data_IF_531770195151
#
_entry.id   IF_531770195151
#
_cell.length_a   1.000
_cell.length_b   1.000
_cell.length_c   1.000
_cell.angle_alpha   90.00
_cell.angle_beta   90.00
_cell.angle_gamma   90.00
#
_symmetry.space_group_name_H-M   'P 1'
#
loop_
_entity.id
_entity.type
_entity.pdbx_description
1 polymer ?
#
# COMPACT_ATOMS: atom_id res chain seq x y z
N UNK A 1 -1.43 -17.53 19.12
CA UNK A 1 -0.60 -17.16 18.24
C UNK A 1 0.30 -18.12 17.30
N UNK A 2 0.27 -18.36 16.03
CA UNK A 2 1.29 -19.25 15.23
C UNK A 2 2.69 -19.13 14.86
N UNK A 3 3.07 -18.03 15.81
CA UNK A 3 4.47 -17.23 15.07
C UNK A 3 5.12 -18.18 15.04
N UNK A 4 5.74 -19.13 16.32
CA UNK A 4 6.87 -20.01 16.30
C UNK A 4 6.69 -21.09 15.45
N UNK A 5 5.78 -21.73 15.02
CA UNK A 5 5.69 -22.69 13.84
C UNK A 5 5.55 -21.56 12.32
N UNK A 6 5.18 -20.88 12.12
CA UNK A 6 5.36 -19.56 10.67
C UNK A 6 7.02 -19.23 10.96
N UNK A 7 7.69 -19.22 11.75
CA UNK A 7 9.26 -19.16 11.68
C UNK A 7 9.78 -19.99 11.57
N UNK A 8 9.68 -21.37 12.28
CA UNK A 8 10.03 -22.73 11.98
C UNK A 8 9.91 -22.81 10.72
N UNK A 9 8.89 -22.67 9.43
CA UNK A 9 8.84 -23.00 7.97
C UNK A 9 9.96 -21.62 7.35
N UNK A 10 9.63 -20.93 8.09
CA UNK A 10 10.62 -19.55 6.64
C UNK A 10 12.23 -19.90 7.24
N UNK A 11 12.42 -20.30 8.67
CA UNK A 11 13.89 -20.35 8.18
C UNK A 11 13.96 -21.80 7.54
N UNK A 12 13.74 -22.75 7.51
CA UNK A 12 13.85 -23.57 6.33
C UNK A 12 13.96 -23.15 4.96
N UNK A 13 13.20 -22.64 4.76
CA UNK A 13 13.17 -22.18 3.66
C UNK A 13 14.61 -20.98 3.20
N UNK A 14 15.39 -20.41 4.19
CA UNK A 14 16.17 -19.27 4.20
C UNK A 14 17.76 -19.92 3.29
N UNK A 15 17.71 -20.93 2.84
CA UNK A 15 19.13 -21.68 2.35
C UNK A 15 18.95 -21.63 0.96
N UNK A 16 18.77 -20.73 0.19
CA UNK A 16 18.92 -20.58 -1.00
C UNK A 16 20.01 -19.43 -1.48
N UNK A 17 21.06 -19.93 -2.22
CA UNK A 17 21.85 -19.16 -2.01
C UNK A 17 22.16 -18.07 -3.20
N UNK A 18 20.76 -17.37 -3.81
CA UNK A 18 21.29 -16.53 -4.71
C UNK A 18 20.90 -14.85 -3.85
N UNK A 19 21.22 -14.09 -4.76
CA UNK A 19 21.21 -12.69 -4.42
C UNK A 19 19.76 -12.29 -4.28
N UNK A 20 19.25 -11.55 -3.34
CA UNK A 20 17.93 -11.54 -2.67
C UNK A 20 17.42 -10.11 -3.25
N UNK A 21 16.31 -9.96 -4.00
CA UNK A 21 15.40 -8.65 -3.80
C UNK A 21 14.37 -8.40 -2.80
N UNK A 22 14.54 -7.58 -2.70
CA UNK A 22 13.98 -6.80 -1.47
C UNK A 22 12.60 -5.71 -2.26
N UNK A 23 12.09 -5.97 -1.94
CA UNK A 23 11.10 -5.13 -2.61
C UNK A 23 10.12 -4.25 -1.71
N UNK A 24 10.12 -3.39 -1.33
CA UNK A 24 9.50 -2.37 -0.35
C UNK A 24 8.29 -1.82 -1.14
N UNK A 25 7.28 -2.33 -0.56
CA UNK A 25 5.91 -1.83 -0.59
C UNK A 25 5.63 -0.60 0.69
N UNK A 26 5.48 0.78 0.38
CA UNK A 26 4.81 1.43 1.66
C UNK A 26 3.10 1.43 1.77
N UNK A 27 2.36 1.47 1.95
CA UNK A 27 1.37 1.88 2.19
C UNK A 27 1.11 2.92 3.35
N UNK A 28 0.86 4.21 2.47
CA UNK A 28 0.20 5.16 3.20
C UNK A 28 -1.03 5.50 3.30
N UNK A 29 -1.72 5.87 4.39
CA UNK A 29 -2.73 6.18 5.06
C UNK A 29 -2.63 7.83 4.59
N UNK A 30 -3.38 8.00 3.01
CA UNK A 30 -3.45 9.71 2.73
C UNK A 30 -4.43 10.21 3.28
N UNK A 31 -4.28 10.95 4.09
CA UNK A 31 -5.36 11.67 5.25
C UNK A 31 -4.95 13.07 5.02
N UNK A 32 -5.27 13.97 4.52
CA UNK A 32 -4.96 15.32 4.85
C UNK A 32 -5.54 16.10 5.18
N UNK A 33 -7.35 15.48 5.79
CA UNK A 33 -7.67 16.22 6.51
C UNK A 33 -7.31 16.03 8.25
N UNK A 34 -6.71 15.56 8.25
CA UNK A 34 -6.42 14.37 9.87
C UNK A 34 -5.66 15.78 10.11
N UNK A 35 -5.70 16.24 11.17
CA UNK A 35 -5.10 17.34 12.62
C UNK A 35 -4.83 16.21 14.05
N UNK A 36 -4.29 16.58 14.75
CA UNK A 36 -4.07 16.27 16.33
C UNK A 36 -5.52 16.85 16.93
N UNK A 37 -6.12 18.27 16.09
CA UNK A 37 -7.01 18.85 16.69
C UNK A 37 -8.65 18.83 16.00
N UNK A 38 -8.69 18.08 15.61
CA UNK A 38 -9.29 17.76 14.60
C UNK A 38 -8.94 17.74 13.09
N UNK A 39 -10.60 17.82 12.22
CA UNK A 39 -10.34 17.59 10.57
C UNK A 39 -10.34 19.60 10.16
N UNK A 40 -9.24 18.87 9.49
CA UNK A 40 -8.33 20.46 8.78
C UNK A 40 -10.18 20.83 7.41
N UNK A 41 -9.83 22.23 7.41
CA UNK A 41 -10.42 22.69 6.09
C UNK A 41 -9.92 22.51 4.62
N UNK A 42 -10.67 22.84 3.62
CA UNK A 42 -10.20 22.21 2.32
C UNK A 42 -9.05 22.72 1.81
N UNK A 43 -8.85 24.37 2.35
CA UNK A 43 -7.72 25.31 2.13
C UNK A 43 -6.20 24.74 2.37
N UNK A 44 -6.45 24.20 3.79
CA UNK A 44 -5.16 23.79 4.60
C UNK A 44 -5.16 22.38 4.41
N UNK A 45 -5.57 21.69 3.79
CA UNK A 45 -5.21 20.20 3.08
C UNK A 45 -4.80 20.15 2.09
N UNK A 46 -5.25 21.42 1.27
CA UNK A 46 -4.30 21.89 0.23
C UNK A 46 -2.86 22.11 0.09
N UNK A 47 -2.37 23.10 0.84
CA UNK A 47 -1.44 23.69 0.94
C UNK A 47 -0.68 22.43 2.13
N UNK A 48 -0.95 21.53 2.46
CA UNK A 48 -0.77 20.45 3.26
C UNK A 48 -0.01 19.44 1.98
N UNK A 49 -0.88 19.40 0.80
CA UNK A 49 -0.53 18.39 0.14
C UNK A 49 0.51 18.94 -0.81
N UNK A 50 0.57 20.20 -1.03
CA UNK A 50 1.84 21.06 -1.97
C UNK A 50 3.18 20.81 -0.94
N UNK A 51 2.88 20.78 0.12
CA UNK A 51 4.41 20.85 0.89
C UNK A 51 4.47 19.03 1.17
N UNK A 52 3.96 18.53 1.04
CA UNK A 52 4.20 17.23 0.78
C UNK A 52 4.38 16.80 -0.79
N UNK A 53 3.75 17.31 -1.26
CA UNK A 53 4.46 16.90 -3.32
C UNK A 53 6.14 17.52 -2.99
N UNK A 54 6.39 18.30 -2.72
CA UNK A 54 7.61 18.72 -2.80
C UNK A 54 8.17 18.25 -1.83
N UNK A 55 7.91 17.38 -0.63
CA UNK A 55 8.92 16.44 0.01
C UNK A 55 9.18 15.30 -0.79
N UNK A 56 8.08 14.88 -1.45
CA UNK A 56 8.04 13.57 -2.31
C UNK A 56 8.66 13.92 -3.29
N UNK A 57 9.07 14.29 -3.88
CA UNK A 57 10.17 15.05 -5.21
C UNK A 57 11.13 15.03 -4.72
N UNK A 58 11.42 16.02 -3.77
CA UNK A 58 13.13 15.92 -3.29
C UNK A 58 13.54 14.67 -2.51
N UNK A 59 12.69 13.69 -1.63
CA UNK A 59 13.07 12.08 -1.62
C UNK A 59 13.03 11.29 -2.62
N UNK A 60 12.29 11.07 -3.56
CA UNK A 60 12.01 10.45 -4.71
C UNK A 60 13.39 10.56 -5.59
N UNK A 61 13.60 11.73 -5.85
CA UNK A 61 14.88 12.37 -6.46
C UNK A 61 16.01 12.07 -5.85
N UNK A 62 16.49 12.08 -4.36
CA UNK A 62 17.20 11.54 -3.61
C UNK A 62 17.78 9.80 -3.14
N UNK A 63 16.72 8.84 -3.59
CA UNK A 63 16.70 7.47 -3.88
C UNK A 63 15.85 6.88 -4.57
N UNK A 64 16.64 5.89 -5.42
CA UNK A 64 16.92 5.56 -6.37
C UNK A 64 17.17 3.75 -5.89
N UNK A 65 16.38 3.56 -6.30
CA UNK A 65 16.29 1.59 -6.49
C UNK A 65 17.68 0.96 -7.30
N UNK A 66 17.76 -0.42 -7.46
CA UNK A 66 18.31 -0.51 -8.20
C UNK A 66 18.56 -1.17 -9.51
N UNK A 67 17.55 -0.64 -9.75
CA UNK A 67 16.76 -0.13 -11.24
C UNK A 67 16.66 1.56 -11.80
N UNK A 68 16.62 2.67 -10.55
CA UNK A 68 16.58 3.84 -11.52
C UNK A 68 14.95 3.96 -10.85
N UNK A 69 14.52 3.52 -9.79
CA UNK A 69 12.99 3.47 -9.29
C UNK A 69 12.80 4.43 -8.92
N UNK A 70 12.41 5.54 -8.43
CA UNK A 70 12.23 6.61 -7.18
C UNK A 70 11.53 5.28 -6.20
N UNK A 71 11.86 6.19 -4.76
CA UNK A 71 11.26 6.20 -3.67
C UNK A 71 9.91 6.32 -4.22
N UNK A 72 8.41 5.95 -2.98
CA UNK A 72 7.64 6.19 -3.67
C UNK A 72 6.74 5.33 -2.62
N UNK A 73 5.59 5.99 -2.04
CA UNK A 73 4.36 5.12 -1.47
C UNK A 73 3.06 4.60 -2.57
N UNK A 74 2.33 4.25 -2.06
CA UNK A 74 1.01 3.57 -2.80
C UNK A 74 0.52 4.29 -1.48
N UNK A 75 -0.38 5.75 -1.98
CA UNK A 75 -1.17 6.98 -1.28
C UNK A 75 -2.74 6.03 -0.97
N UNK A 76 -3.24 6.12 -0.10
CA UNK A 76 -4.25 4.96 -0.05
C UNK A 76 -5.25 6.66 0.48
N UNK A 77 -6.38 7.02 -0.31
CA UNK A 77 -7.11 8.02 -0.28
C UNK A 77 -8.45 7.77 0.38
N UNK A 78 -9.24 8.58 0.99
CA UNK A 78 -10.00 8.10 2.06
C UNK A 78 -11.11 8.43 1.14
N UNK A 79 -11.97 8.04 0.49
CA UNK A 79 -13.01 7.74 -0.24
C UNK A 79 -14.32 8.67 0.20
N UNK A 80 -14.37 9.17 1.54
CA UNK A 80 -15.22 9.82 2.16
C UNK A 80 -14.74 11.37 2.33
N UNK A 81 -13.62 11.47 2.00
CA UNK A 81 -12.69 12.96 1.70
C UNK A 81 -12.68 13.25 0.61
N UNK A 82 -13.90 12.81 -0.75
CA UNK A 82 -12.96 13.48 -1.92
C UNK A 82 -13.30 14.80 -2.05
N UNK A 83 -11.90 15.21 -2.72
CA UNK A 83 -12.11 16.71 -3.35
C UNK A 83 -11.39 16.78 -4.55
N UNK A 84 -11.86 17.31 -5.51
CA UNK A 84 -11.40 17.27 -6.77
C UNK A 84 -9.88 17.74 -7.26
N UNK A 85 -9.36 18.79 -6.48
CA UNK A 85 -8.60 19.76 -6.87
C UNK A 85 -7.38 18.44 -5.88
N UNK A 86 -7.59 18.02 -4.71
CA UNK A 86 -6.50 17.46 -4.06
C UNK A 86 -6.61 15.84 -4.88
N UNK A 87 -7.14 15.18 -5.94
CA UNK A 87 -6.75 14.19 -6.74
C UNK A 87 -6.41 14.13 -7.88
N UNK A 88 -6.93 15.79 -8.42
CA UNK A 88 -5.80 16.64 -9.27
C UNK A 88 -4.23 16.58 -8.89
N UNK A 89 -3.98 17.03 -7.86
CA UNK A 89 -2.89 17.35 -7.39
C UNK A 89 -2.35 15.74 -7.30
N UNK A 90 -2.99 14.96 -6.58
CA UNK A 90 -2.59 13.20 -6.43
C UNK A 90 -1.70 12.56 -7.77
N UNK A 91 -2.96 12.80 -9.33
CA UNK A 91 -2.96 12.52 -10.04
C UNK A 91 -1.41 13.21 -11.09
N UNK A 92 -1.14 14.23 -10.65
CA UNK A 92 0.19 14.86 -11.03
C UNK A 92 1.44 14.31 -10.29
N UNK A 93 1.51 14.02 -8.87
CA UNK A 93 2.31 13.29 -8.31
C UNK A 93 2.54 12.09 -9.15
N UNK A 94 1.33 11.23 -9.08
CA UNK A 94 1.31 10.15 -9.70
C UNK A 94 2.25 9.90 -11.32
N UNK A 95 2.17 10.54 -11.83
CA UNK A 95 2.33 11.01 -13.26
C UNK A 95 3.81 11.23 -13.30
N UNK A 96 4.55 12.09 -12.20
CA UNK A 96 6.06 12.03 -12.04
C UNK A 96 6.64 10.97 -11.30
N UNK A 97 6.17 9.83 -11.05
CA UNK A 97 6.90 8.42 -10.67
C UNK A 97 6.49 9.08 -8.77
N UNK A 98 5.82 9.78 -8.47
CA UNK A 98 6.26 9.83 -6.80
C UNK A 98 5.03 9.10 -6.18
N UNK A 99 4.37 8.18 -6.56
CA UNK A 99 3.66 7.51 -5.82
C UNK A 99 2.32 6.89 -6.82
N UNK A 100 1.88 5.80 -6.38
CA UNK A 100 0.58 5.33 -6.78
C UNK A 100 -0.75 5.67 -5.99
N UNK A 101 -2.02 5.92 -6.61
CA UNK A 101 -3.28 6.19 -5.81
C UNK A 101 -4.26 5.32 -6.01
N UNK A 102 -4.61 5.10 -4.38
CA UNK A 102 -5.35 3.74 -4.11
C UNK A 102 -6.68 4.01 -3.18
N UNK A 103 -7.12 2.80 -2.93
CA UNK A 103 -8.64 3.36 -2.20
C UNK A 103 -8.35 2.83 -0.35
N UNK A 104 -8.86 4.16 0.21
CA UNK A 104 -8.78 4.05 1.30
C UNK A 104 -10.44 3.89 1.81
N UNK A 105 -11.35 3.36 3.09
CA UNK A 105 -12.45 3.93 3.15
C UNK A 105 -12.75 3.64 4.93
N UNK A 106 -13.00 4.73 5.56
CA UNK A 106 -13.60 4.43 6.79
C UNK A 106 -14.93 4.03 6.74
N UNK A 107 -15.51 3.09 7.03
CA UNK A 107 -16.95 2.86 6.64
C UNK A 107 -17.55 1.66 8.19
N UNK A 108 -18.69 2.65 8.91
CA UNK A 108 -19.69 1.90 10.33
C UNK A 108 -18.79 2.48 11.49
N UNK A 109 -18.39 3.66 11.40
CA UNK A 109 -17.55 4.34 12.39
C UNK A 109 -18.95 4.82 13.43
N UNK A 110 -19.93 5.23 13.16
CA UNK A 110 -20.93 5.95 14.17
C UNK A 110 -21.88 4.57 14.22
N UNK A 111 -22.46 3.92 12.99
CA UNK A 111 -23.08 2.68 13.52
C UNK A 111 -22.75 1.78 12.05
N UNK A 112 -22.92 0.51 12.18
CA UNK A 112 -22.44 -0.52 11.63
C UNK A 112 -23.26 -0.25 10.17
N UNK A 113 -22.05 -0.44 9.11
CA UNK A 113 -22.87 -0.51 8.08
C UNK A 113 -23.48 -1.05 6.83
N UNK A 114 -23.77 -1.28 5.93
CA UNK A 114 -24.37 -1.58 4.84
C UNK A 114 -24.03 -2.62 3.82
N UNK A 115 -24.10 -3.43 3.67
CA UNK A 115 -23.81 -4.57 2.10
C UNK A 115 -23.83 -3.31 0.86
N UNK A 116 -24.80 -2.92 0.83
CA UNK A 116 -25.54 -1.91 -0.42
C UNK A 116 -24.76 -0.81 -0.09
N UNK A 117 -24.57 0.40 1.02
CA UNK A 117 -23.78 1.61 1.12
C UNK A 117 -22.44 1.38 0.54
N UNK A 118 -21.69 0.35 1.62
CA UNK A 118 -20.13 -0.12 1.27
C UNK A 118 -19.75 -0.09 -0.07
N UNK A 119 -21.06 -1.42 -0.93
CA UNK A 119 -20.55 -1.58 -2.38
C UNK A 119 -20.65 -0.16 -3.49
N UNK A 120 -21.75 0.67 -2.85
CA UNK A 120 -21.96 2.05 -3.69
C UNK A 120 -21.20 2.60 -3.57
N UNK A 121 -20.01 3.01 -2.79
CA UNK A 121 -19.16 3.97 -1.78
C UNK A 121 -18.00 3.48 -2.87
N UNK A 122 -17.98 2.16 -2.90
CA UNK A 122 -16.57 1.49 -3.53
C UNK A 122 -16.61 1.63 -5.19
N UNK A 123 -17.76 1.37 -5.56
CA UNK A 123 -17.78 1.93 -6.97
C UNK A 123 -17.95 2.79 -7.59
N UNK A 124 -18.32 3.86 -7.12
CA UNK A 124 -18.55 5.31 -6.85
C UNK A 124 -17.18 5.73 -6.68
N UNK A 125 -16.68 5.84 -6.22
CA UNK A 125 -15.10 6.03 -5.40
C UNK A 125 -14.04 5.66 -6.85
N UNK A 126 -14.16 4.61 -7.06
CA UNK A 126 -13.30 3.57 -7.79
C UNK A 126 -13.41 4.26 -9.39
N UNK A 127 -14.52 4.62 -9.46
CA UNK A 127 -15.46 5.32 -10.61
C UNK A 127 -14.53 6.30 -11.09
N UNK A 128 -15.14 7.28 -9.93
CA UNK A 128 -13.96 8.31 -10.18
C UNK A 128 -12.96 8.60 -10.64
N UNK A 129 -11.87 8.07 -9.55
CA UNK A 129 -10.65 7.62 -9.66
C UNK A 129 -10.32 7.64 -10.95
N UNK A 130 -10.45 6.27 -11.93
CA UNK A 130 -10.21 5.70 -12.96
C UNK A 130 -10.98 6.67 -13.93
N UNK A 131 -12.24 7.79 -13.98
CA UNK A 131 -12.67 8.01 -15.49
C UNK A 131 -12.12 9.53 -15.01
N UNK A 132 -12.44 10.77 -13.81
CA UNK A 132 -11.87 12.19 -13.79
C UNK A 132 -10.65 11.89 -13.56
N UNK A 133 -9.78 11.12 -12.36
CA UNK A 133 -8.78 11.55 -12.48
C UNK A 133 -7.62 10.69 -13.53
N UNK A 134 -7.81 9.88 -14.45
CA UNK A 134 -7.23 8.48 -14.14
C UNK A 134 -6.33 7.97 -13.66
N UNK A 135 -6.22 7.69 -12.50
CA UNK A 135 -6.04 7.11 -11.45
C UNK A 135 -6.53 5.15 -11.56
N UNK A 136 -5.51 4.42 -10.86
CA UNK A 136 -6.08 3.36 -10.63
C UNK A 136 -5.23 2.34 -11.71
N UNK A 137 -5.93 1.36 -12.03
CA UNK A 137 -5.17 0.10 -12.98
C UNK A 137 -6.58 -0.68 -14.02
N UNK A 138 -6.11 -1.63 -14.88
CA UNK A 138 -7.01 -2.38 -15.58
C UNK A 138 -5.80 -3.95 -15.47
N UNK A 139 -6.48 -4.87 -15.56
CA UNK A 139 -5.93 -5.97 -16.61
C UNK A 139 -6.63 -5.79 -18.26
N UNK A 140 -5.62 -6.10 -18.67
CA UNK A 140 -5.79 -6.01 -20.68
C UNK A 140 -7.32 -6.63 -20.67
N UNK A 141 -7.33 -5.94 -21.35
CA UNK A 141 -9.21 -6.38 -22.13
C UNK A 141 -10.27 -6.53 -21.06
N UNK A 142 -10.11 -5.85 -20.25
CA UNK A 142 -11.09 -5.69 -18.66
C UNK A 142 -11.56 -4.06 -18.39
N UNK A 143 -12.79 -4.03 -19.14
CA UNK A 143 -13.42 -2.34 -18.93
C UNK A 143 -13.50 -1.98 -17.22
N UNK A 144 -13.54 -2.82 -16.46
CA UNK A 144 -13.85 -2.76 -15.23
C UNK A 144 -12.45 -2.15 -14.46
N UNK A 145 -11.78 -0.92 -13.86
CA UNK A 145 -10.57 -0.35 -13.13
C UNK A 145 -10.88 -1.28 -11.59
N UNK A 146 -9.60 -1.40 -11.30
CA UNK A 146 -9.28 -2.44 -10.32
C UNK A 146 -8.23 -1.83 -8.97
N UNK A 147 -8.65 -1.74 -8.20
CA UNK A 147 -8.01 -0.73 -6.72
C UNK A 147 -7.29 -1.70 -5.58
N UNK A 148 -5.84 -1.89 -5.23
CA UNK A 148 -5.65 -2.04 -3.79
C UNK A 148 -6.89 -1.48 -3.00
N UNK A 149 -7.00 -2.32 -1.70
CA UNK A 149 -6.95 -1.28 -0.11
C UNK A 149 -7.02 -1.74 0.88
N UNK A 150 -7.25 -0.43 1.69
CA UNK A 150 -6.58 -0.20 3.17
C UNK A 150 -8.13 0.12 4.04
N UNK A 151 -8.40 -1.23 4.67
CA UNK A 151 -9.73 -1.06 5.39
C UNK A 151 -9.26 0.47 6.44
N UNK A 152 -10.25 1.56 6.75
CA UNK A 152 -9.99 2.47 7.66
C UNK A 152 -10.25 1.85 8.98
N UNK A 153 -9.90 2.06 10.10
CA UNK A 153 -9.83 1.23 11.82
C UNK A 153 -9.65 0.10 12.04
N UNK A 154 -8.49 -0.02 11.01
CA UNK A 154 -8.58 -1.97 10.78
C UNK A 154 -9.55 -3.17 11.05
N UNK A 155 -10.63 -2.86 10.03
CA UNK A 155 -11.74 -3.70 10.73
C UNK A 155 -12.05 -4.55 9.83
N UNK A 156 -11.43 -4.91 8.56
CA UNK A 156 -11.50 -5.62 7.58
C UNK A 156 -12.34 -6.97 7.94
N UNK A 157 -13.34 -6.88 6.87
CA UNK A 157 -14.30 -8.58 6.81
C UNK A 157 -14.90 -8.35 8.16
N UNK A 158 -15.35 -7.42 9.02
CA UNK A 158 -16.21 -6.98 10.29
C UNK A 158 -15.54 -8.07 11.04
N UNK A 159 -14.25 -7.54 11.10
CA UNK A 159 -13.47 -7.92 12.38
C UNK A 159 -13.43 -7.70 13.72
N UNK A 160 -14.40 -6.57 13.99
CA UNK A 160 -14.24 -5.65 15.60
C UNK A 160 -15.79 -6.03 15.94
N UNK A 161 -16.34 -7.12 15.11
CA UNK A 161 -17.85 -7.44 16.13
C UNK A 161 -19.10 -6.10 15.63
N UNK A 162 -18.97 -5.18 14.26
CA UNK A 162 -19.59 -4.90 14.10
C UNK A 162 -19.20 -3.16 14.20
N UNK A 163 -18.19 -2.94 14.86
CA UNK A 163 -17.60 -1.74 14.85
C UNK A 163 -16.74 -1.29 13.66
N UNK A 164 -16.39 -0.28 13.48
CA UNK A 164 -16.05 0.18 12.19
C UNK A 164 -15.95 -0.15 11.04
N UNK A 165 -17.01 -1.56 10.57
CA UNK A 165 -17.19 -1.79 9.37
C UNK A 165 -18.99 -2.27 9.34
N UNK A 166 -19.52 -3.53 10.43
CA UNK A 166 -20.80 -4.13 9.93
C UNK A 166 -21.40 -5.11 8.78
N UNK A 167 -20.26 -5.03 7.88
CA UNK A 167 -20.89 -5.81 7.02
C UNK A 167 -19.77 -6.79 6.82
N UNK A 168 -21.08 -8.01 6.77
CA UNK A 168 -19.97 -9.44 6.93
C UNK A 168 -19.58 -10.43 5.83
N UNK A 169 -20.11 -9.72 4.21
CA UNK A 169 -19.93 -9.84 3.34
C UNK A 169 -18.97 -8.48 1.96
N UNK A 170 -17.93 -8.16 3.44
CA UNK A 170 -16.97 -7.39 3.34
C UNK A 170 -15.92 -7.19 2.10
N UNK A 171 -15.38 -8.74 1.78
CA UNK A 171 -14.26 -9.30 1.41
C UNK A 171 -15.41 -10.14 0.12
N UNK A 172 -16.34 -10.16 -0.04
CA UNK A 172 -16.84 -10.48 -1.34
C UNK A 172 -16.98 -9.28 -2.13
N UNK A 173 -17.69 -7.98 -1.59
CA UNK A 173 -17.85 -6.75 -2.05
C UNK A 173 -16.52 -6.30 -2.65
N UNK A 174 -15.82 -6.20 -1.56
CA UNK A 174 -14.48 -6.21 -2.27
C UNK A 174 -13.93 -6.78 -3.84
N UNK A 175 -14.17 -7.94 -3.93
CA UNK A 175 -13.99 -9.27 -4.96
C UNK A 175 -14.81 -8.16 -6.36
N UNK A 176 -16.05 -8.33 -6.16
CA UNK A 176 -17.26 -7.61 -7.00
C UNK A 176 -16.72 -6.16 -7.29
N UNK A 177 -16.37 -5.51 -6.73
CA UNK A 177 -16.01 -3.98 -6.82
C UNK A 177 -14.81 -4.06 -7.58
N UNK A 178 -13.80 -5.17 -7.87
CA UNK A 178 -12.61 -4.49 -8.16
C UNK A 178 -11.64 -4.81 -7.68
N UNK A 179 -11.37 -4.89 -6.41
CA UNK A 179 -9.97 -5.41 -5.29
C UNK A 179 -9.55 -5.81 -5.96
N UNK A 180 -8.06 -5.73 -6.21
CA UNK A 180 -7.06 -7.07 -6.30
C UNK A 180 -6.08 -7.31 -5.35
N UNK A 181 -5.86 -6.32 -4.27
CA UNK A 181 -5.12 -6.91 -3.34
C UNK A 181 -5.64 -5.31 -1.74
N UNK A 182 -5.77 -6.37 -0.33
CA UNK A 182 -5.45 -5.55 0.81
C UNK A 182 -4.44 -5.25 1.47
N UNK A 183 -3.81 -4.50 1.88
CA UNK A 183 -3.07 -3.84 2.36
C UNK A 183 -3.14 -3.19 3.92
N UNK A 184 -4.21 -3.90 4.64
CA UNK A 184 -4.57 -3.23 6.00
C UNK A 184 -3.66 -4.07 6.88
N UNK A 185 -3.54 -5.43 6.90
CA UNK A 185 -3.04 -6.27 8.18
C UNK A 185 -1.21 -5.76 8.23
N UNK A 186 -0.11 -5.95 9.04
CA UNK A 186 -0.83 -6.78 10.52
C UNK A 186 -1.29 -5.25 10.89
N UNK A 187 -2.15 -5.55 11.96
CA UNK A 187 -3.18 -4.56 13.15
C UNK A 187 -2.29 -4.67 14.80
N UNK A 188 -1.94 -6.33 14.85
CA UNK A 188 -1.34 -6.36 16.17
C UNK A 188 -1.20 -5.07 17.38
N UNK A 189 -1.22 -4.63 18.41
CA UNK A 189 -2.25 -5.95 19.05
C UNK A 189 -3.69 -5.83 19.11
N UNK A 190 -4.87 -5.13 18.27
CA UNK A 190 -5.75 -5.19 17.67
C UNK A 190 -6.49 -6.42 17.55
N UNK A 191 -8.19 -6.43 17.95
CA UNK A 191 -8.78 -7.47 18.08
C UNK A 191 -8.81 -7.80 15.98
N UNK A 192 -8.90 -6.68 15.55
CA UNK A 192 -8.93 -7.24 13.98
C UNK A 192 -7.43 -8.34 13.71
N UNK A 193 -6.22 -8.78 14.15
CA UNK A 193 -5.14 -9.16 14.06
C UNK A 193 -5.90 -10.62 13.62
N UNK A 194 -4.95 -11.06 12.59
CA UNK A 194 -5.00 -12.30 12.38
C UNK A 194 -3.75 -13.44 12.06
N UNK A 195 -4.14 -14.53 12.51
CA UNK A 195 -3.35 -15.43 12.78
C UNK A 195 -2.22 -15.73 11.19
N UNK A 196 -2.84 -15.74 10.08
CA UNK A 196 -2.17 -15.49 8.83
C UNK A 196 -1.02 -14.79 8.59
N UNK A 197 0.48 -14.81 9.27
CA UNK A 197 1.32 -13.65 9.67
C UNK A 197 2.27 -13.77 8.27
N UNK A 198 2.69 -12.79 8.25
CA UNK A 198 4.01 -13.01 7.25
C UNK A 198 3.90 -13.83 6.03
N UNK A 199 2.83 -13.48 5.55
CA UNK A 199 2.34 -14.18 3.87
C UNK A 199 1.49 -12.95 2.63
N UNK A 200 1.70 -13.64 2.08
CA UNK A 200 0.70 -13.23 0.81
C UNK A 200 -0.20 -14.56 0.70
N UNK A 201 -1.63 -14.44 0.65
CA UNK A 201 -2.37 -14.91 0.73
C UNK A 201 -3.71 -14.91 0.07
N UNK A 202 -4.78 -15.94 -0.30
CA UNK A 202 -6.23 -15.94 -0.57
C UNK A 202 -6.76 -16.11 0.28
N UNK A 203 -7.99 -15.28 0.44
CA UNK A 203 -8.65 -15.62 1.86
C UNK A 203 -9.60 -16.99 1.34
N UNK A 204 -10.16 -17.58 2.82
CA UNK A 204 -10.98 -18.93 2.87
C UNK A 204 -12.19 -18.41 1.80
N UNK A 205 -12.90 -19.09 2.20
CA UNK A 205 -14.04 -19.53 1.32
C UNK A 205 -15.08 -20.02 1.61
N UNK A 206 -16.48 -19.83 1.90
CA UNK A 206 -16.59 -18.78 0.87
C UNK A 206 -16.52 -16.98 1.42
N UNK A 207 -16.61 -16.13 0.33
CA UNK A 207 -16.22 -14.73 0.77
C UNK A 207 -17.50 -13.97 1.34
N UNK A 208 -18.45 -15.06 1.17
CA UNK A 208 -19.77 -14.37 1.91
C UNK A 208 -19.62 -14.48 3.91
N UNK A 209 -18.59 -15.33 4.02
CA UNK A 209 -19.13 -15.46 5.39
C UNK A 209 -18.40 -14.17 6.25
N UNK A 210 -18.22 -14.01 7.06
CA UNK A 210 -17.79 -13.40 8.02
C UNK A 210 -16.42 -13.50 8.33
N UNK A 211 -15.30 -12.34 8.11
CA UNK A 211 -14.01 -12.81 8.21
C UNK A 211 -13.08 -14.03 7.72
N UNK A 212 -13.28 -14.03 6.44
CA UNK A 212 -12.78 -15.20 5.40
C UNK A 212 -11.49 -14.69 5.29
N UNK A 213 -10.86 -13.84 5.50
CA UNK A 213 -9.24 -13.45 5.63
C UNK A 213 -8.99 -14.06 6.50
N UNK A 214 -9.50 -14.30 7.94
CA UNK A 214 -8.98 -15.04 8.98
C UNK A 214 -8.26 -16.61 9.01
N UNK A 215 -8.43 -16.50 7.87
CA UNK A 215 -8.39 -18.15 7.02
C UNK A 215 -8.01 -17.83 5.75
N UNK A 216 -7.16 -19.02 5.03
CA UNK A 216 -6.73 -18.77 3.92
C UNK A 216 -5.36 -19.69 3.34
N UNK A 217 -4.94 -19.45 1.94
CA UNK A 217 -3.84 -20.15 1.82
C UNK A 217 -2.58 -19.52 0.87
N UNK A 218 -1.63 -19.52 1.16
CA UNK A 218 -0.28 -18.73 0.83
C UNK A 218 -0.27 -19.54 -0.44
N UNK A 219 0.09 -17.91 -1.74
CA UNK A 219 0.43 -18.17 -2.50
C UNK A 219 1.41 -18.86 -3.07
N UNK A 220 1.63 -19.72 -4.08
CA UNK A 220 2.70 -20.51 -4.15
C UNK A 220 3.09 -20.46 -6.12
N UNK A 221 4.47 -20.50 -6.08
CA UNK A 221 5.21 -20.87 -7.49
C UNK A 221 4.31 -22.50 -8.34
N UNK A 222 3.84 -22.16 -9.63
CA UNK A 222 2.80 -23.01 -10.40
C UNK A 222 1.57 -23.09 -9.80
N UNK A 223 1.10 -22.50 -9.05
CA UNK A 223 -0.11 -22.44 -7.77
C UNK A 223 -1.40 -22.25 -9.04
N UNK A 224 -2.38 -22.53 -8.56
CA UNK A 224 -3.97 -21.99 -8.77
C UNK A 224 -3.89 -20.88 -8.88
N UNK A 225 -4.71 -19.93 -10.08
CA UNK A 225 -4.63 -18.71 -10.03
C UNK A 225 -5.43 -18.23 -8.84
N UNK A 226 -4.96 -17.69 -8.03
CA UNK A 226 -5.96 -17.25 -6.88
C UNK A 226 -6.71 -16.40 -6.57
N UNK A 227 -7.81 -16.63 -5.86
CA UNK A 227 -8.73 -15.60 -5.56
C UNK A 227 -8.46 -14.52 -5.03
N UNK A 228 -8.99 -13.20 -6.32
CA UNK A 228 -9.33 -11.34 -5.09
C UNK A 228 -10.18 -11.76 -4.67
N UNK A 229 -9.85 -10.41 -3.39
CA UNK A 229 -8.35 -10.16 -3.36
C UNK A 229 -7.36 -11.14 -2.66
N UNK A 230 -6.18 -10.28 -2.65
CA UNK A 230 -4.99 -11.13 -2.39
C UNK A 230 -4.70 -10.33 -1.15
N UNK A 231 -4.22 -10.92 0.55
CA UNK A 231 -4.11 -10.70 1.84
C UNK A 231 -2.50 -10.04 1.46
N UNK A 232 -1.80 -8.81 1.67
CA UNK A 232 -0.94 -8.85 1.78
C UNK A 232 -0.11 -8.36 3.29
N UNK A 233 -0.47 -9.00 3.98
CA UNK A 233 0.62 -8.87 5.24
C UNK A 233 2.03 -8.55 5.32
N UNK A 234 2.36 -7.25 6.11
CA UNK A 234 3.30 -6.61 6.68
C UNK A 234 4.23 -7.36 7.34
N UNK A 235 5.26 -7.42 7.84
CA UNK A 235 6.20 -7.95 8.91
C UNK A 235 5.71 -7.89 10.06
N UNK A 236 5.35 -8.90 11.32
CA UNK A 236 5.37 -9.17 12.51
C UNK A 236 6.15 -9.93 12.85
N UNK A 237 7.27 -8.80 13.35
CA UNK A 237 8.07 -9.99 14.28
C UNK A 237 8.13 -9.83 15.72
N UNK A 238 8.94 -10.47 16.35
CA UNK A 238 9.82 -9.99 17.64
C UNK A 238 10.71 -9.74 17.58
N UNK A 239 11.11 -8.46 17.97
CA UNK A 239 11.90 -7.67 18.76
C UNK A 239 12.20 -7.82 20.02
N UNK A 240 13.76 -8.53 20.52
CA UNK A 240 14.42 -9.15 21.37
C UNK A 240 15.47 -8.20 22.10
N UNK A 241 15.52 -6.74 21.69
CA UNK A 241 16.64 -5.59 22.23
C UNK A 241 16.28 -5.13 22.93
N UNK A 242 14.44 -5.41 23.66
CA UNK A 242 14.44 -4.42 25.05
C UNK A 242 15.22 -5.45 26.12
N UNK A 243 15.46 -4.96 27.55
CA UNK A 243 15.93 -5.60 28.49
C UNK A 243 15.14 -5.21 29.87
N UNK A 244 14.35 -6.77 30.94
CA UNK A 244 14.13 -5.69 32.46
C UNK A 244 15.09 -6.82 32.56
N UNK A 245 16.01 -5.61 33.85
CA UNK A 245 17.00 -6.78 34.90
C UNK A 245 17.86 -7.36 33.98
N UNK A 246 18.44 -7.10 32.69
CA UNK A 246 19.12 -8.26 32.28
C UNK A 246 18.01 -9.11 31.29
N UNK A 247 17.09 -9.34 31.45
CA UNK A 247 16.38 -10.40 30.57
C UNK A 247 15.98 -9.88 29.52
N UNK A 248 15.61 -10.38 28.32
CA UNK A 248 15.67 -9.73 27.03
C UNK A 248 13.63 -10.43 26.98
N UNK A 249 13.18 -9.16 26.80
CA UNK A 249 11.75 -9.15 26.50
C UNK A 249 11.57 -9.16 25.56
N UNK A 250 10.58 -9.79 24.92
CA UNK A 250 10.01 -9.62 23.55
C UNK A 250 9.10 -8.75 23.11
N UNK A 251 9.11 -7.71 22.30
CA UNK A 251 8.10 -6.52 21.98
C UNK A 251 7.87 -6.99 20.59
N UNK A 252 6.37 -6.60 20.12
CA UNK A 252 6.33 -6.96 18.78
C UNK A 252 6.42 -5.84 17.76
N UNK A 253 7.17 -5.77 16.70
CA UNK A 253 7.57 -5.11 15.48
C UNK A 253 6.69 -5.30 14.24
N UNK A 254 6.24 -4.36 13.90
CA UNK A 254 5.52 -4.56 12.73
C UNK A 254 6.36 -3.35 11.62
N UNK A 255 5.79 -2.99 10.33
CA UNK A 255 6.16 -2.27 9.40
C UNK A 255 5.82 -0.94 9.63
N UNK A 256 5.30 -0.07 10.83
CA UNK A 256 5.21 1.15 10.78
C UNK A 256 6.43 2.27 10.65
N UNK A 257 6.43 3.29 9.99
CA UNK A 257 7.27 4.45 9.53
C UNK A 257 6.91 5.59 10.14
N UNK A 258 7.52 5.25 12.05
CA UNK A 258 7.00 6.45 12.52
C UNK A 258 8.46 6.78 13.49
N UNK A 259 8.29 7.89 13.88
CA UNK A 259 8.98 9.02 14.66
C UNK A 259 9.93 8.15 16.05
N UNK A 260 9.19 7.19 16.74
CA UNK A 260 9.08 6.51 18.22
C UNK A 260 9.94 5.53 17.81
N UNK A 261 9.96 5.02 16.52
CA UNK A 261 10.95 3.73 16.32
C UNK A 261 12.07 3.93 15.55
N UNK A 262 13.12 3.30 16.13
CA UNK A 262 14.75 3.05 14.88
C UNK A 262 14.60 3.16 13.88
N UNK A 263 15.12 3.85 12.72
CA UNK A 263 15.43 3.46 11.47
C UNK A 263 16.58 4.02 11.44
N UNK A 264 16.88 2.13 11.24
CA UNK A 264 17.83 1.03 11.25
C UNK A 264 18.11 -0.09 10.61
N UNK A 265 19.87 -0.33 10.08
CA UNK A 265 19.87 -1.71 9.70
C UNK A 265 19.41 -3.24 10.19
N UNK A 266 19.59 -3.03 11.87
CA UNK A 266 18.87 -3.97 12.85
C UNK A 266 17.27 -3.93 12.38
N UNK A 267 16.40 -3.29 12.44
CA UNK A 267 15.25 -3.07 11.81
C UNK A 267 14.95 -3.75 10.88
N UNK A 268 15.69 -3.21 9.83
CA UNK A 268 15.13 -3.65 7.95
C UNK A 268 16.00 -5.15 8.53
N UNK A 269 17.02 -5.41 8.66
CA UNK A 269 17.13 -7.10 9.54
C UNK A 269 15.93 -7.94 9.56
N UNK A 270 14.83 -7.18 10.94
CA UNK A 270 14.17 -7.69 11.51
C UNK A 270 12.68 -7.81 10.41
N UNK A 271 13.00 -7.05 9.44
CA UNK A 271 11.90 -6.92 8.93
C UNK A 271 12.10 -7.93 7.52
N UNK A 272 13.02 -7.60 6.86
CA UNK A 272 13.43 -8.81 6.07
C UNK A 272 13.34 -10.26 6.22
N UNK A 273 13.72 -10.64 7.83
CA UNK A 273 13.51 -11.82 8.87
C UNK A 273 12.02 -12.61 8.53
N UNK A 274 11.42 -11.73 8.14
CA UNK A 274 9.72 -12.02 8.36
C UNK A 274 9.52 -13.23 7.22
N UNK A 275 10.86 -12.91 6.02
CA UNK A 275 10.63 -13.67 4.73
C UNK A 275 9.18 -13.86 4.52
N UNK A 276 8.88 -12.71 3.70
CA UNK A 276 7.69 -13.12 3.02
C UNK A 276 7.66 -12.90 1.64
N UNK A 277 7.29 -13.59 0.95
CA UNK A 277 7.44 -14.25 -0.17
C UNK A 277 6.29 -15.56 -0.90
N UNK A 278 5.92 -15.36 -2.33
CA UNK A 278 5.63 -16.28 -2.78
C UNK A 278 6.06 -17.56 -2.82
N UNK A 279 5.31 -18.82 -2.07
CA UNK A 279 6.35 -19.83 -1.81
C UNK A 279 6.78 -20.78 -2.82
N UNK A 280 8.18 -20.89 -2.92
CA UNK A 280 8.64 -21.32 -3.66
C UNK A 280 9.64 -20.18 -4.62
N UNK A 281 9.62 -18.99 -4.49
CA UNK A 281 10.17 -17.65 -5.04
C UNK A 281 11.01 -16.85 -3.75
N UNK A 282 11.90 -18.05 -2.97
CA UNK A 282 12.15 -16.92 -1.98
C UNK A 282 13.53 -16.16 -2.04
N UNK A 283 13.54 -15.80 -3.50
CA UNK A 283 14.61 -14.86 -3.61
C UNK A 283 14.09 -13.19 -3.61
N UNK A 284 12.88 -13.33 -3.67
CA UNK A 284 11.65 -12.20 -4.24
C UNK A 284 11.45 -11.88 -2.60
N UNK A 285 11.82 -11.12 -1.80
CA UNK A 285 11.29 -10.67 -0.68
C UNK A 285 10.51 -9.47 -0.41
N UNK A 286 9.23 -10.18 -0.08
CA UNK A 286 8.24 -8.38 -0.15
C UNK A 286 8.39 -7.95 1.24
N UNK A 287 8.33 -6.68 1.51
CA UNK A 287 8.19 -5.71 2.70
C UNK A 287 7.17 -4.57 2.53
N UNK A 288 6.20 -5.04 2.84
CA UNK A 288 4.89 -4.31 3.16
C UNK A 288 5.07 -3.09 4.42
N UNK A 289 5.21 -1.62 4.16
CA UNK A 289 5.70 -0.72 5.03
C UNK A 289 4.12 0.06 5.27
N UNK A 290 4.07 0.47 6.72
CA UNK A 290 2.76 1.71 6.46
C UNK A 290 3.69 3.05 7.02
N UNK A 291 2.51 3.67 6.89
CA UNK A 291 2.95 5.61 7.27
C UNK A 291 1.58 6.25 7.34
N UNK A 292 1.55 7.21 8.08
CA UNK A 292 0.39 8.01 7.91
C UNK A 292 1.52 9.09 7.29
N UNK A 293 1.00 9.87 6.29
CA UNK A 293 1.85 10.71 5.72
C UNK A 293 2.33 12.27 6.12
N UNK A 294 0.52 12.39 6.98
CA UNK A 294 -0.19 13.48 6.97
C UNK A 294 0.15 13.71 8.81
N UNK A 295 0.70 12.88 9.42
CA UNK A 295 1.08 12.94 10.78
C UNK A 295 2.26 13.64 11.71
N UNK A 296 1.97 14.99 11.11
CA UNK A 296 2.93 15.92 11.35
C UNK A 296 4.18 15.25 12.02
N UNK A 297 4.24 14.66 13.08
CA UNK A 297 5.34 13.80 13.86
C UNK A 297 6.06 12.61 13.30
N UNK A 298 5.67 12.40 12.37
CA UNK A 298 5.94 10.91 11.49
C UNK A 298 6.49 11.22 10.55
N UNK A 299 5.94 12.62 9.90
CA UNK A 299 6.27 12.75 8.29
C UNK A 299 7.78 12.66 8.28
N UNK A 300 8.61 13.13 8.95
CA UNK A 300 10.17 13.15 9.14
C UNK A 300 10.59 11.45 8.95
N UNK A 301 9.93 10.50 9.26
CA UNK A 301 10.29 8.76 9.10
C UNK A 301 9.60 8.72 7.70
N UNK A 302 8.38 9.30 7.54
CA UNK A 302 7.59 8.55 6.49
C UNK A 302 8.27 8.57 5.16
N UNK A 303 8.41 9.93 4.59
CA UNK A 303 8.94 10.56 3.82
C UNK A 303 9.82 11.74 3.70
N UNK A 304 10.10 12.16 4.70
CA UNK A 304 11.00 13.03 4.80
C UNK A 304 12.63 12.62 5.19
N UNK A 305 13.51 13.49 5.99
CA UNK A 305 14.80 13.54 6.59
C UNK A 305 15.07 12.06 6.53
N UNK A 306 14.65 11.66 7.98
CA UNK A 306 14.98 10.12 8.47
C UNK A 306 14.31 9.05 7.52
N UNK A 307 13.36 8.96 6.44
CA UNK A 307 13.61 7.52 5.53
C UNK A 307 14.37 8.33 4.85
N UNK A 308 14.74 9.10 3.96
CA UNK A 308 15.80 9.29 3.06
C UNK A 308 17.16 8.70 3.46
N UNK A 309 17.78 9.14 4.82
CA UNK A 309 19.19 8.67 5.92
C UNK A 309 18.73 7.41 5.84
N UNK A 310 17.94 6.68 6.75
CA UNK A 310 17.70 4.96 6.62
C UNK A 310 17.43 4.80 5.24
N UNK A 311 16.42 4.20 4.30
CA UNK A 311 16.87 3.76 3.27
C UNK A 311 17.83 4.34 2.36
N UNK A 312 18.64 5.44 2.21
CA UNK A 312 19.93 5.72 1.69
C UNK A 312 21.44 4.54 2.50
N UNK A 313 20.88 4.27 3.48
CA UNK A 313 21.90 3.71 4.29
C UNK A 313 21.44 2.01 3.98
N UNK A 314 20.16 1.71 3.74
CA UNK A 314 20.28 0.11 2.93
C UNK A 314 20.75 -0.18 1.64
N UNK A 315 20.17 1.01 0.78
CA UNK A 315 20.89 0.79 -0.43
C UNK A 315 22.22 1.09 -0.74
N UNK A 316 23.34 2.01 -0.07
CA UNK A 316 24.11 1.64 0.24
C UNK A 316 24.86 0.29 0.82
N UNK A 317 24.30 -0.07 1.80
CA UNK A 317 24.70 -1.75 2.51
C UNK A 317 24.28 -2.58 1.25
N UNK A 318 23.09 -2.29 0.31
CA UNK A 318 22.94 -3.56 -0.48
C UNK A 318 24.11 -3.56 -1.78
N UNK A 319 24.72 -2.10 -2.03
CA UNK A 319 25.70 -1.95 -3.22
C UNK A 319 27.13 -2.94 -2.20
N UNK A 320 27.62 -2.04 -1.14
CA UNK A 320 28.85 -2.34 -0.47
C UNK A 320 28.53 -4.08 -0.23
N UNK A 321 27.59 -4.46 -0.12
CA UNK A 321 27.29 -6.30 -0.15
C UNK A 321 27.65 -7.22 -0.76
N UNK A 322 26.53 -6.60 -1.61
CA UNK A 322 26.45 -7.17 -2.61
C UNK A 322 25.15 -8.65 -2.61
N UNK A 323 24.65 -8.88 -1.29
CA UNK A 323 23.91 -9.66 -0.72
C UNK A 323 22.75 -9.51 -1.35
N UNK A 324 22.12 -8.21 -1.86
CA UNK A 324 20.39 -7.78 -1.97
C UNK A 324 20.61 -7.05 -2.71
N UNK A 325 19.49 -6.77 -3.87
CA UNK A 325 18.86 -5.51 -4.24
C UNK A 325 17.71 -4.82 -3.41
N UNK A 326 17.43 -3.68 -3.72
CA UNK A 326 16.09 -2.65 -3.25
C UNK A 326 15.40 -2.72 -4.65
N UNK A 327 14.46 -2.93 -3.77
CA UNK A 327 12.97 -2.16 -5.17
C UNK A 327 12.03 -1.62 -4.40
N UNK A 328 11.37 -0.37 -4.70
CA UNK A 328 10.52 0.30 -4.70
C UNK A 328 9.34 0.01 -5.60
N UNK A 329 8.19 -0.46 -5.03
CA UNK A 329 7.51 -1.05 -5.93
C UNK A 329 5.68 -0.17 -4.95
N UNK A 330 4.91 0.20 -6.10
CA UNK A 330 3.50 0.12 -5.34
C UNK A 330 2.84 -0.84 -5.28
N UNK A 331 1.75 -0.24 -4.55
CA UNK A 331 0.18 -1.80 -4.68
C UNK A 331 0.23 -2.66 -5.69
N UNK A 332 0.13 -1.87 -6.71
CA UNK A 332 -0.20 -2.75 -7.67
C UNK A 332 0.87 -3.38 -8.69
N UNK A 333 2.44 -2.81 -8.66
CA UNK A 333 3.56 -3.48 -8.87
C UNK A 333 3.39 -4.47 -7.78
N UNK A 334 3.90 -4.96 -6.79
CA UNK A 334 3.86 -5.49 -5.88
C UNK A 334 2.74 -6.86 -6.34
N UNK A 335 1.53 -6.17 -6.42
CA UNK A 335 0.75 -7.59 -6.79
C UNK A 335 0.78 -8.03 -8.37
N UNK A 336 1.77 -7.54 -9.46
CA UNK A 336 2.18 -7.87 -10.86
C UNK A 336 3.40 -8.70 -10.35
N UNK A 337 4.27 -8.76 -9.54
CA UNK A 337 5.49 -9.12 -9.04
C UNK A 337 4.96 -10.42 -8.61
N UNK A 338 3.74 -10.72 -7.54
CA UNK A 338 3.38 -11.55 -6.81
C UNK A 338 2.92 -12.60 -7.95
N UNK A 339 2.14 -11.94 -8.65
CA UNK A 339 1.28 -12.89 -9.95
C UNK A 339 2.08 -13.43 -11.22
N UNK A 340 3.78 -12.34 -11.49
CA UNK A 340 4.47 -13.03 -12.09
C UNK A 340 5.26 -14.09 -11.12
N UNK A 341 5.47 -14.34 -9.91
CA UNK A 341 6.17 -15.48 -9.10
C UNK A 341 5.16 -16.66 -9.65
N UNK A 342 3.74 -16.42 -9.11
CA UNK A 342 3.24 -17.67 -9.28
C UNK A 342 2.95 -18.40 -10.55
N UNK A 343 2.87 -17.50 -11.79
CA UNK A 343 3.11 -17.97 -13.03
C UNK A 343 4.85 -18.85 -13.46
N UNK A 344 5.57 -18.38 -12.19
CA UNK A 344 6.92 -18.91 -12.40
C UNK A 344 8.25 -18.49 -12.71
N UNK A 345 7.99 -16.93 -13.24
CA UNK A 345 8.69 -15.74 -13.81
C UNK A 345 9.72 -16.24 -12.69
N UNK A 346 11.32 -15.51 -13.28
CA UNK A 346 12.29 -15.54 -12.40
C UNK A 346 13.09 -14.24 -13.20
N UNK A 347 14.28 -13.90 -12.45
CA UNK A 347 15.27 -12.60 -12.53
C UNK A 347 14.91 -11.50 -11.65
N UNK A 348 14.67 -10.45 -12.55
CA UNK A 348 15.01 -9.35 -11.94
C UNK A 348 13.80 -8.70 -12.02
N UNK A 349 13.31 -8.89 -10.76
CA UNK A 349 11.06 -7.97 -10.50
C UNK A 349 10.77 -6.52 -11.33
N UNK A 350 11.99 -6.39 -11.50
CA UNK A 350 11.89 -4.92 -12.53
C UNK A 350 10.64 -5.46 -13.81
N UNK A 351 11.50 -5.89 -14.36
CA UNK A 351 10.84 -6.60 -15.87
C UNK A 351 9.10 -6.90 -15.70
N UNK A 352 8.66 -7.48 -14.51
CA UNK A 352 7.27 -7.66 -14.31
C UNK A 352 6.24 -6.77 -13.74
N UNK A 353 7.12 -5.08 -13.37
CA UNK A 353 6.31 -4.07 -12.82
C UNK A 353 4.56 -4.17 -13.02
N UNK A 354 4.81 -4.19 -14.86
CA UNK A 354 3.34 -4.16 -15.64
C UNK A 354 2.90 -5.96 -16.05
N UNK A 355 3.26 -6.50 -15.65
CA UNK A 355 3.01 -8.21 -15.55
C UNK A 355 1.46 -8.30 -16.12
N UNK A 356 0.50 -7.58 -15.25
CA UNK A 356 -0.92 -8.07 -15.48
C UNK A 356 -1.60 -6.91 -15.15
N UNK A 357 -1.85 -5.84 -14.63
CA UNK A 357 -2.21 -4.62 -14.12
C UNK A 357 -1.14 -3.73 -14.79
N UNK A 358 -2.23 -2.98 -15.63
CA UNK A 358 -1.34 -1.76 -15.81
C UNK A 358 -1.82 -0.56 -15.33
N UNK A 359 -1.32 0.69 -15.33
CA UNK A 359 -1.89 1.93 -14.71
C UNK A 359 -2.87 2.28 -16.08
N UNK A 360 -4.58 2.75 -15.51
CA UNK A 360 -5.01 3.54 -16.43
C UNK A 360 -4.24 5.13 -16.97
N UNK A 361 -3.24 5.31 -16.16
CA UNK A 361 -2.88 6.64 -16.71
C UNK A 361 -1.72 6.62 -17.52
N UNK A 362 -1.95 7.42 -18.78
CA UNK A 362 -0.78 7.42 -19.82
C UNK A 362 0.42 8.22 -19.53
N UNK A 363 1.50 7.65 -20.59
CA UNK A 363 3.07 8.25 -20.05
C UNK A 363 2.64 9.95 -19.76
N UNK A 364 3.61 10.20 -18.92
CA UNK A 364 3.59 11.84 -18.69
C UNK A 364 3.40 12.80 -20.00
N UNK A 365 3.71 12.73 -21.16
CA UNK A 365 4.02 13.69 -22.35
C UNK A 365 2.39 14.11 -22.80
N UNK A 366 1.33 12.61 -22.61
CA UNK A 366 0.12 12.88 -22.30
C UNK A 366 -0.89 13.42 -21.83
N UNK A 367 -0.55 13.20 -20.39
CA UNK A 367 -0.81 13.43 -19.15
C UNK A 367 -1.26 15.08 -19.44
N UNK A 368 -0.10 15.76 -19.36
CA UNK A 368 0.72 16.96 -19.51
C UNK A 368 -0.41 17.96 -20.39
N UNK A 369 -0.34 17.36 -21.61
CA UNK A 369 -1.30 18.09 -22.83
C UNK A 369 -2.59 18.03 -22.42
N UNK A 370 -3.36 17.18 -21.88
CA UNK A 370 -4.70 16.76 -21.56
C UNK A 370 -4.78 17.90 -20.35
N UNK A 371 -3.93 17.80 -19.10
CA UNK A 371 -4.41 18.67 -18.03
C UNK A 371 -4.04 20.37 -19.06
N UNK A 372 -3.46 20.61 -19.45
CA UNK A 372 -2.86 22.20 -19.78
C UNK A 372 -4.35 22.41 -20.82
N UNK A 373 -4.97 21.38 -21.29
CA UNK A 373 -5.90 21.53 -22.61
C UNK A 373 -7.42 21.75 -21.30
N UNK A 374 -7.71 20.98 -20.25
CA UNK A 374 -8.41 21.38 -19.22
C UNK A 374 -8.61 22.94 -18.61
N UNK A 375 -7.29 22.85 -18.34
CA UNK A 375 -7.35 24.85 -17.72
C UNK A 375 -7.52 25.60 -18.88
N UNK A 376 -7.35 25.29 -20.39
CA UNK A 376 -8.10 26.56 -20.61
C UNK A 376 -9.11 26.30 -21.32
N UNK A 377 -10.19 25.42 -20.98
CA UNK A 377 -11.49 25.32 -21.20
C UNK A 377 -12.23 25.83 -20.49
N UNK A 378 -11.64 25.39 -18.89
CA UNK A 378 -12.06 26.13 -17.63
C UNK A 378 -11.73 28.14 -17.59
N UNK A 379 -10.77 28.25 -18.20
CA UNK A 379 -10.60 29.32 -18.52
C UNK A 379 -11.48 30.34 -19.44
N UNK A 380 -12.12 29.97 -20.38
CA UNK A 380 -12.99 30.07 -21.60
C UNK A 380 -14.51 30.36 -20.50
N UNK A 381 -15.23 30.17 -19.70
CA UNK A 381 -16.81 30.34 -19.74
C UNK A 381 -16.36 31.54 -18.70
N UNK A 382 -16.16 32.70 -18.68
CA UNK A 382 -16.32 33.78 -17.75
C UNK A 382 -15.60 34.70 -19.11
N UNK A 383 -16.81 35.40 -19.56
CA UNK A 383 -16.85 36.83 -19.70
C UNK A 383 -17.93 36.94 -20.86
N UNK A 384 -19.25 36.88 -20.73
CA UNK A 384 -20.59 37.48 -21.62
C UNK A 384 -20.28 38.93 -20.80
N UNK A 385 -20.44 40.16 -20.70
CA UNK A 385 -20.84 41.27 -20.37
C UNK A 385 -22.02 41.54 -20.87
N UNK A 386 -22.69 41.79 -20.39
CA UNK A 386 -24.52 42.23 -20.49
C UNK A 386 -24.16 43.93 -20.37
N UNK A 387 -23.58 44.69 -21.70
CA UNK A 387 -24.32 45.50 -22.19
C UNK A 387 -25.29 46.30 -22.13
N UNK A 388 -26.45 46.70 -22.07
CA UNK A 388 -27.24 47.76 -21.93
C UNK A 388 -28.14 47.96 -21.21
#
# INVERSE_FOLDING_TARGET
MRYPLVRGKTFLERNAFEKKHIIFTIANHFEPSWSANGLLDLDAQRRRLDDYHKLARRTGEALLDADGTKFRHTNFYPAEQYDFQILEKMAEMQSEGLGETEIHLHHGVEKPDTAENLRKSLSEFRDILAQEHKLLSRFDGDAQPKYAFVHGNLALGNSCGGRFCGVDSEMQILQETGCYADMTLPSAPDESQVAMLNQIYECGLPLTEKIPHRKGRAVKVFGKKPQLPLIFTGPLVFNWTRQIRGLPIPRLEDGALVHNQPMDLARFRRWTSANVTVKGRTDWVFVKLYCHGFFDHDQSASIGEDARKFFGEIIENSEKTGKYKVHFASAREAFNLVSAAIDGKNGNPNEFRNYGLKTIMEKSSEFHLQMANRERSDCGFGIEAHSS
#
